data_IF_058580283930
#
_entry.id   IF_058580283930
#
_cell.length_a   1.000
_cell.length_b   1.000
_cell.length_c   1.000
_cell.angle_alpha   90.00
_cell.angle_beta   90.00
_cell.angle_gamma   90.00
#
_symmetry.space_group_name_H-M   'P 1'
#
loop_
_entity.id
_entity.type
_entity.pdbx_description
1 polymer ?
#
# COMPACT_ATOMS: atom_id res chain seq x y z
N UNK A 1 -37.10 -0.12 -31.59
CA UNK A 1 -35.84 0.23 -32.08
C UNK A 1 -34.83 0.96 -31.04
N UNK A 2 -35.13 1.26 -30.03
CA UNK A 2 -35.05 1.66 -28.18
C UNK A 2 -34.22 0.79 -27.41
N UNK A 3 -35.00 -0.52 -27.58
CA UNK A 3 -34.72 -1.42 -26.99
C UNK A 3 -32.94 -2.44 -27.05
N UNK A 4 -32.72 -2.22 -28.54
CA UNK A 4 -31.56 -2.68 -28.79
C UNK A 4 -30.31 -1.50 -28.40
N UNK A 5 -30.85 -0.42 -28.92
CA UNK A 5 -29.60 0.64 -28.76
C UNK A 5 -29.46 0.91 -26.80
N UNK A 6 -30.49 0.26 -25.99
CA UNK A 6 -30.33 0.45 -24.72
C UNK A 6 -29.47 -0.69 -23.94
N UNK A 7 -29.61 -2.09 -24.63
CA UNK A 7 -28.64 -3.31 -24.98
C UNK A 7 -27.44 -3.16 -25.22
N UNK A 8 -27.04 -2.13 -25.99
CA UNK A 8 -25.32 -1.75 -26.62
C UNK A 8 -24.99 -0.31 -25.45
N UNK A 9 -25.72 0.05 -24.92
CA UNK A 9 -25.30 1.56 -24.27
C UNK A 9 -25.07 0.72 -22.44
N UNK A 10 -25.60 -0.81 -22.36
CA UNK A 10 -25.55 -1.40 -21.27
C UNK A 10 -23.97 -2.06 -21.12
N UNK A 11 -23.30 -2.46 -22.10
CA UNK A 11 -22.61 -3.42 -22.63
C UNK A 11 -21.21 -2.34 -22.26
N UNK A 12 -21.42 -1.56 -23.24
CA UNK A 12 -20.46 -0.42 -23.14
C UNK A 12 -20.00 0.33 -21.68
N UNK A 13 -21.08 0.44 -21.02
CA UNK A 13 -20.82 0.97 -19.55
C UNK A 13 -19.87 -0.43 -18.78
N UNK A 14 -20.63 -1.54 -19.05
CA UNK A 14 -19.70 -2.64 -17.94
C UNK A 14 -18.90 -2.88 -18.10
N UNK A 15 -18.06 -2.83 -20.18
CA UNK A 15 -17.15 -3.11 -21.08
C UNK A 15 -16.44 -1.98 -19.86
N UNK A 16 -16.38 -0.62 -19.84
CA UNK A 16 -15.46 0.36 -19.38
C UNK A 16 -15.10 0.24 -17.76
N UNK A 17 -15.75 0.00 -16.96
CA UNK A 17 -15.80 -0.27 -15.44
C UNK A 17 -15.04 -1.43 -15.38
N UNK A 18 -15.15 -2.33 -15.97
CA UNK A 18 -14.12 -3.60 -16.00
C UNK A 18 -12.47 -3.38 -16.07
N UNK A 19 -12.17 -2.42 -17.22
CA UNK A 19 -11.05 -2.16 -17.67
C UNK A 19 -10.53 -1.28 -16.53
N UNK A 20 -11.45 -0.05 -16.07
CA UNK A 20 -10.69 0.84 -14.95
C UNK A 20 -10.89 -0.01 -13.56
N UNK A 21 -11.75 -1.34 -13.15
CA UNK A 21 -11.26 -1.97 -11.90
C UNK A 21 -9.62 -2.97 -12.23
N UNK A 22 -9.55 -3.27 -13.58
CA UNK A 22 -8.61 -3.99 -13.60
C UNK A 22 -7.06 -3.25 -13.45
N UNK A 23 -7.02 -1.92 -14.36
CA UNK A 23 -5.84 -0.84 -14.07
C UNK A 23 -5.96 0.14 -12.52
N UNK A 24 -6.84 0.32 -11.46
CA UNK A 24 -6.43 0.45 -10.33
C UNK A 24 -5.98 -0.62 -9.41
N UNK A 25 -6.39 -1.72 -10.02
CA UNK A 25 -5.88 -3.22 -9.31
C UNK A 25 -4.33 -3.56 -9.42
N UNK A 26 -3.98 -3.15 -10.96
CA UNK A 26 -2.76 -2.96 -11.32
C UNK A 26 -1.90 -2.03 -10.46
N UNK A 27 -2.26 -1.03 -10.53
CA UNK A 27 -1.52 0.52 -10.24
C UNK A 27 -1.07 0.05 -8.65
N UNK A 28 -2.59 -0.32 -7.88
CA UNK A 28 -2.20 -0.45 -6.42
C UNK A 28 -1.31 -1.81 -6.19
N UNK A 29 -1.09 -3.01 -6.71
CA UNK A 29 0.18 -3.97 -6.79
C UNK A 29 1.48 -3.30 -7.16
N UNK A 30 1.55 -2.55 -7.85
CA UNK A 30 2.61 -2.00 -8.33
C UNK A 30 3.09 -0.70 -7.14
N UNK A 31 1.95 0.32 -6.86
CA UNK A 31 2.22 0.94 -4.89
C UNK A 31 3.01 -0.56 -4.24
N UNK A 32 2.32 -1.11 -3.67
CA UNK A 32 2.73 -2.51 -2.88
C UNK A 32 3.73 -2.73 -2.92
N UNK A 33 4.28 -3.25 -4.04
CA UNK A 33 5.71 -3.74 -4.30
C UNK A 33 6.75 -2.12 -4.06
N UNK A 34 6.93 -1.13 -4.45
CA UNK A 34 7.35 -0.37 -4.26
C UNK A 34 7.29 0.03 -2.65
N UNK A 35 6.16 0.21 -2.31
CA UNK A 35 6.39 0.63 -0.62
C UNK A 35 6.67 -0.48 0.38
N UNK A 36 6.68 -2.14 -0.28
CA UNK A 36 7.93 -2.94 0.67
C UNK A 36 9.15 -2.95 0.18
N UNK A 37 9.33 -2.35 -0.82
CA UNK A 37 10.73 -2.51 -1.50
C UNK A 37 11.71 -1.09 -0.80
N UNK A 38 10.82 -0.39 -0.62
CA UNK A 38 11.48 1.47 -0.01
C UNK A 38 11.55 0.64 1.92
N UNK A 39 10.38 0.27 2.34
CA UNK A 39 10.56 -0.20 3.28
C UNK A 39 11.92 -1.46 3.86
N UNK A 40 12.25 -2.28 2.73
CA UNK A 40 13.19 -3.27 3.28
C UNK A 40 14.38 -2.45 2.90
N UNK A 41 14.59 -1.39 2.16
CA UNK A 41 15.68 -0.44 1.70
C UNK A 41 16.10 0.36 2.94
N UNK A 42 14.98 0.80 4.16
CA UNK A 42 14.56 1.94 5.33
C UNK A 42 15.38 1.10 6.24
N UNK A 43 15.24 -0.25 6.18
CA UNK A 43 15.47 -1.28 7.11
C UNK A 43 16.76 -1.37 6.95
N UNK A 44 17.58 -1.87 5.99
CA UNK A 44 18.92 -2.07 5.76
C UNK A 44 19.76 -0.75 6.16
N UNK A 45 19.49 0.36 5.44
CA UNK A 45 19.63 1.63 5.95
C UNK A 45 19.97 2.07 7.50
N UNK A 46 18.78 2.14 8.50
CA UNK A 46 18.78 2.06 9.67
C UNK A 46 19.79 1.13 10.43
N UNK A 47 21.06 0.26 9.65
CA UNK A 47 21.64 -0.21 10.51
C UNK A 47 22.93 0.93 10.05
N UNK A 48 22.97 1.21 9.11
CA UNK A 48 24.18 2.27 8.87
C UNK A 48 24.41 3.30 8.24
N UNK A 49 23.37 4.25 7.74
CA UNK A 49 23.28 5.39 7.01
C UNK A 49 21.78 5.69 7.37
N UNK A 50 21.70 6.71 8.77
CA UNK A 50 20.85 7.59 8.96
C UNK A 50 19.94 8.38 8.31
N UNK A 51 21.13 9.52 7.48
CA UNK A 51 20.49 10.36 6.26
C UNK A 51 19.86 9.51 5.61
N UNK A 52 19.69 8.37 4.80
CA UNK A 52 19.50 7.50 3.46
C UNK A 52 18.05 7.13 4.59
N UNK A 53 18.35 6.26 5.35
CA UNK A 53 16.87 5.92 6.01
C UNK A 53 15.89 6.60 6.41
N UNK A 54 16.33 7.98 6.83
CA UNK A 54 15.14 9.31 6.34
C UNK A 54 14.55 8.98 5.61
N UNK A 55 15.00 9.47 4.14
CA UNK A 55 14.68 9.35 2.78
C UNK A 55 14.31 8.46 2.42
N UNK A 56 14.35 7.21 2.68
CA UNK A 56 13.78 5.87 2.35
C UNK A 56 12.48 5.89 3.24
N UNK A 57 12.37 5.90 4.63
CA UNK A 57 11.15 5.93 5.33
C UNK A 57 10.27 7.28 4.46
N UNK A 58 10.29 8.36 4.19
CA UNK A 58 9.34 9.27 3.28
C UNK A 58 9.21 8.54 1.77
N UNK A 59 9.60 7.71 1.33
CA UNK A 59 9.97 6.89 -0.05
C UNK A 59 8.45 6.35 0.18
N UNK A 60 8.91 5.29 1.70
CA UNK A 60 7.81 4.12 1.96
C UNK A 60 6.28 4.66 2.18
N UNK A 61 6.74 6.44 2.95
CA UNK A 61 5.32 6.70 3.77
C UNK A 61 4.63 7.20 2.22
N UNK A 62 5.05 8.17 1.53
CA UNK A 62 4.45 8.35 0.22
C UNK A 62 3.56 7.26 -0.48
N UNK A 63 4.42 5.94 -0.67
CA UNK A 63 3.66 4.57 -1.10
C UNK A 63 2.66 4.22 -0.21
N UNK A 64 2.80 3.82 1.42
CA UNK A 64 1.15 3.40 2.01
C UNK A 64 0.24 4.52 2.02
N UNK A 65 0.41 6.07 1.75
CA UNK A 65 -0.23 7.18 2.02
C UNK A 65 -1.66 6.81 0.10
N UNK A 66 -0.82 6.49 -0.68
CA UNK A 66 -1.85 5.45 -1.83
C UNK A 66 -2.32 4.22 -1.69
N UNK A 67 -1.61 3.92 -1.11
CA UNK A 67 -2.54 2.53 -0.12
C UNK A 67 -3.68 2.69 0.62
N UNK A 68 -3.48 3.48 1.33
CA UNK A 68 -4.53 4.01 2.09
C UNK A 68 -6.02 4.91 1.53
N UNK A 69 -5.09 5.82 0.80
CA UNK A 69 -6.59 6.15 -0.66
C UNK A 69 -7.18 5.09 -1.26
N UNK A 70 -6.53 3.84 -1.87
CA UNK A 70 -7.01 3.15 -2.50
C UNK A 70 -8.31 1.99 -1.71
N UNK A 71 -7.58 2.02 -0.27
CA UNK A 71 -8.45 1.55 0.99
C UNK A 71 -9.71 2.01 0.76
N UNK A 72 -9.77 3.40 0.99
CA UNK A 72 -10.69 4.76 1.42
C UNK A 72 -11.43 4.30 0.27
N UNK A 73 -11.34 4.58 -0.77
CA UNK A 73 -12.07 4.17 -2.37
C UNK A 73 -13.06 2.81 -2.24
N UNK A 74 -12.14 1.72 -1.47
CA UNK A 74 -13.19 0.54 -1.44
C UNK A 74 -13.82 0.52 -0.04
N UNK A 75 -13.95 1.43 0.69
CA UNK A 75 -15.09 1.04 1.93
C UNK A 75 -14.28 0.36 2.81
N UNK A 76 -13.04 -0.45 3.31
CA UNK A 76 -12.27 -1.05 3.79
C UNK A 76 -12.07 -0.33 4.72
N UNK A 77 -12.46 -0.05 6.24
CA UNK A 77 -12.10 0.34 7.15
C UNK A 77 -10.69 0.42 8.17
N UNK A 78 -10.78 -1.26 8.30
CA UNK A 78 -9.81 -1.86 8.71
C UNK A 78 -8.12 -1.99 7.86
N UNK A 79 -8.38 -1.95 6.57
CA UNK A 79 -7.00 -1.78 5.36
C UNK A 79 -6.67 -0.36 5.55
N UNK A 80 -7.30 0.68 5.82
CA UNK A 80 -7.17 2.01 6.14
C UNK A 80 -6.46 2.55 7.23
N UNK A 81 -6.87 1.47 7.88
CA UNK A 81 -6.39 1.73 10.05
C UNK A 81 -4.69 1.19 9.29
N UNK A 82 -4.62 -0.31 8.98
CA UNK A 82 -2.94 -0.85 8.87
C UNK A 82 -2.21 0.13 8.24
N UNK A 83 -2.68 0.80 6.63
CA UNK A 83 -2.06 1.68 6.13
C UNK A 83 -1.53 3.07 6.82
N UNK A 84 -2.53 3.59 7.65
CA UNK A 84 -2.32 4.51 8.34
C UNK A 84 -1.07 4.52 9.48
N UNK A 85 -1.22 3.24 9.97
CA UNK A 85 -0.73 2.45 11.26
C UNK A 85 1.21 3.06 10.55
N UNK A 86 1.50 2.05 9.43
CA UNK A 86 2.53 2.21 8.90
C UNK A 86 2.92 3.72 8.40
N UNK A 87 2.02 4.34 7.61
CA UNK A 87 2.28 5.70 7.78
C UNK A 87 2.80 6.73 8.93
N UNK A 88 2.39 6.43 10.19
CA UNK A 88 2.58 6.88 11.11
C UNK A 88 3.90 6.34 11.55
N UNK A 89 4.16 5.25 11.83
CA UNK A 89 5.45 4.63 12.04
C UNK A 89 6.71 5.41 11.06
N UNK A 90 6.64 5.35 9.61
CA UNK A 90 7.32 5.93 8.84
C UNK A 90 7.99 7.19 9.47
N UNK A 91 6.76 7.93 9.77
CA UNK A 91 7.05 9.22 10.40
C UNK A 91 8.11 9.61 11.25
N UNK A 92 7.90 8.46 12.37
CA UNK A 92 8.32 8.46 13.55
C UNK A 92 10.11 7.79 12.94
N UNK A 93 9.88 6.82 11.96
CA UNK A 93 11.51 6.49 11.54
C UNK A 93 12.10 7.81 10.89
N UNK A 94 11.76 8.55 10.41
CA UNK A 94 11.94 9.93 9.27
C UNK A 94 12.32 10.40 10.60
N UNK A 95 11.75 11.24 11.73
CA UNK A 95 12.24 12.22 12.39
C UNK A 95 13.07 11.64 13.33
N UNK A 96 12.91 10.38 13.83
CA UNK A 96 14.32 9.65 14.52
C UNK A 96 15.45 9.81 13.55
N UNK A 97 15.71 9.27 12.42
CA UNK A 97 16.63 8.88 11.70
C UNK A 97 17.31 10.43 11.38
N UNK A 98 16.49 11.03 10.84
CA UNK A 98 16.85 12.36 10.87
C UNK A 98 17.89 13.19 11.47
N UNK A 99 17.23 13.32 13.25
CA UNK A 99 17.72 13.25 14.53
C UNK A 99 18.79 12.78 14.77
N UNK A 100 19.49 11.84 13.91
CA UNK A 100 20.43 10.78 14.67
C UNK A 100 20.09 10.18 15.58
N UNK A 101 19.01 9.75 16.25
CA UNK A 101 18.44 8.40 17.08
C UNK A 101 18.26 7.41 16.38
N UNK A 102 19.38 6.47 16.39
CA UNK A 102 19.22 5.27 15.82
C UNK A 102 17.97 4.41 16.32
N UNK A 103 18.35 4.16 17.92
CA UNK A 103 17.60 3.35 18.43
C UNK A 103 16.42 3.88 18.57
N UNK A 104 15.73 5.15 18.57
CA UNK A 104 14.61 5.15 18.46
C UNK A 104 13.95 5.31 16.92
N UNK A 105 14.56 5.15 15.86
CA UNK A 105 14.35 5.14 14.74
C UNK A 105 14.26 3.84 15.01
N UNK A 106 14.85 2.33 14.99
CA UNK A 106 14.67 0.95 14.88
C UNK A 106 12.91 0.79 15.43
N UNK A 107 12.84 1.08 16.68
CA UNK A 107 11.69 0.94 17.49
C UNK A 107 10.83 1.66 16.91
N UNK A 108 10.47 2.62 16.21
CA UNK A 108 9.44 3.15 15.11
C UNK A 108 8.88 1.97 14.20
N UNK A 109 10.34 1.63 13.48
CA UNK A 109 10.49 0.31 12.40
C UNK A 109 9.94 -0.88 12.83
N UNK A 110 9.91 -1.13 14.45
CA UNK A 110 9.17 -2.57 14.70
C UNK A 110 8.09 -3.15 14.27
N UNK A 111 7.37 -2.20 14.33
CA UNK A 111 5.33 -2.11 14.30
C UNK A 111 4.94 -2.18 12.87
N UNK A 112 5.64 -2.30 12.13
CA UNK A 112 5.79 -1.74 10.45
C UNK A 112 5.26 -3.51 9.66
N UNK A 113 6.04 -4.34 10.08
CA UNK A 113 5.73 -5.84 9.76
C UNK A 113 4.56 -6.25 10.04
N UNK A 114 4.43 -5.75 11.32
CA UNK A 114 3.47 -6.71 12.01
C UNK A 114 1.83 -5.93 10.90
N UNK A 115 1.56 -5.10 11.01
CA UNK A 115 0.98 -3.98 9.93
C UNK A 115 0.88 -4.93 8.37
N UNK A 116 1.77 -4.78 7.79
CA UNK A 116 2.10 -5.65 6.74
C UNK A 116 1.56 -7.11 6.46
N UNK A 117 1.49 -7.93 7.40
CA UNK A 117 0.95 -9.13 7.92
C UNK A 117 -1.13 -9.28 8.05
N UNK A 118 -0.94 -7.97 8.90
CA UNK A 118 -2.65 -8.08 9.31
C UNK A 118 -3.44 -7.59 7.84
N UNK A 119 -2.69 -6.60 7.28
CA UNK A 119 -3.88 -6.58 6.51
C UNK A 119 -3.82 -7.31 4.86
N UNK A 120 -2.29 -7.86 4.54
CA UNK A 120 -2.82 -9.47 3.55
C UNK A 120 -3.14 -10.52 4.28
N UNK A 121 -2.99 -11.01 5.62
CA UNK A 121 -4.14 -11.79 5.73
C UNK A 121 -5.71 -11.48 5.95
N UNK A 122 -6.14 -10.08 6.12
CA UNK A 122 -7.13 -10.30 6.02
C UNK A 122 -8.20 -9.52 4.81
N UNK A 123 -6.91 -8.96 3.92
CA UNK A 123 -7.81 -8.96 2.37
C UNK A 123 -6.60 -9.67 1.57
N UNK A 124 -6.01 -10.49 1.40
CA UNK A 124 -5.05 -11.19 0.09
C UNK A 124 -5.85 -12.41 0.32
N UNK A 125 -6.20 -13.74 -1.09
CA UNK A 125 -6.46 -14.87 -0.56
C UNK A 125 -5.61 -15.25 -2.38
N UNK A 126 -5.64 -16.35 -2.30
CA UNK A 126 -4.70 -16.75 -4.08
C UNK A 126 -5.73 -17.38 -4.43
N UNK A 127 -5.48 -17.19 -6.18
CA UNK A 127 -6.05 -17.74 -6.77
C UNK A 127 -6.12 -18.77 -7.59
N UNK A 128 -6.84 -19.83 -8.16
CA UNK A 128 -6.61 -20.89 -8.64
C UNK A 128 -5.23 -21.14 -9.00
N UNK A 129 -4.64 -20.23 -9.52
CA UNK A 129 -3.38 -20.40 -9.89
C UNK A 129 -2.22 -20.00 -9.22
N UNK A 130 -2.65 -19.70 -7.44
CA UNK A 130 -1.69 -19.43 -6.13
C UNK A 130 -1.53 -18.40 -6.28
N UNK A 131 -1.82 -17.58 -7.99
CA UNK A 131 -0.87 -16.33 -7.39
C UNK A 131 -2.49 -15.56 -6.34
N UNK A 132 -1.47 -14.18 -5.52
CA UNK A 132 -2.39 -13.48 -4.76
C UNK A 132 -3.14 -12.60 -5.52
N UNK A 133 -4.25 -12.58 -4.86
CA UNK A 133 -5.25 -11.57 -4.93
C UNK A 133 -6.01 -10.76 -3.87
N UNK A 134 -6.37 -9.48 -4.37
CA UNK A 134 -7.27 -8.43 -3.00
C UNK A 134 -9.19 -9.88 -3.50
N UNK A 135 -9.36 -10.27 -1.83
CA UNK A 135 -10.97 -10.77 -1.60
C UNK A 135 -11.84 -9.96 -1.95
#
# INVERSE_FOLDING_TARGET
MMRKHLFIAALALALSASIHAAETYDEYVAVMKAGAGANGKMRKMLESDLKGAAAAAEEAKAAFEEMEAYWKMKGADDAVTFSRNIVTALEQVHAAAAAGDKEKAMAAAQGIGANCGGCHNAHRDKDAAGKFVIK
#
